data_IF_749993401399
#
_entry.id   IF_749993401399
#
_cell.length_a   1.000
_cell.length_b   1.000
_cell.length_c   1.000
_cell.angle_alpha   90.00
_cell.angle_beta   90.00
_cell.angle_gamma   90.00
#
_symmetry.space_group_name_H-M   'P 1'
#
loop_
_entity.id
_entity.type
_entity.pdbx_description
1 polymer ?
#
# COMPACT_ATOMS: atom_id res chain seq x y z
N UNK A 1 -23.29 -25.54 10.54
CA UNK A 1 -22.41 -26.06 9.02
C UNK A 1 -20.90 -26.36 9.05
N UNK A 2 -20.55 -25.57 9.51
CA UNK A 2 -18.73 -25.85 9.39
C UNK A 2 -18.31 -27.16 10.62
N UNK A 3 -19.32 -27.19 11.47
CA UNK A 3 -19.00 -28.08 12.31
C UNK A 3 -18.82 -29.38 12.23
N UNK A 4 -19.19 -29.97 10.75
CA UNK A 4 -20.04 -31.19 10.20
C UNK A 4 -18.27 -31.46 8.88
N UNK A 5 -17.83 -30.24 8.61
CA UNK A 5 -16.76 -30.54 7.78
C UNK A 5 -15.76 -31.24 8.50
N UNK A 6 -15.12 -32.30 7.60
CA UNK A 6 -14.24 -33.07 7.90
C UNK A 6 -12.79 -32.03 7.56
N UNK A 7 -11.73 -31.84 7.99
CA UNK A 7 -10.70 -30.85 8.11
C UNK A 7 -10.12 -30.68 6.93
N UNK A 8 -10.45 -31.77 5.72
CA UNK A 8 -10.16 -31.63 4.32
C UNK A 8 -10.81 -30.30 3.82
N UNK A 9 -12.40 -30.20 3.99
CA UNK A 9 -13.12 -29.43 3.49
C UNK A 9 -12.70 -27.98 4.12
N UNK A 10 -12.54 -27.96 5.13
CA UNK A 10 -12.01 -26.73 5.82
C UNK A 10 -10.79 -26.44 5.25
N UNK A 11 -9.84 -27.00 4.83
CA UNK A 11 -8.63 -26.30 4.27
C UNK A 11 -8.79 -26.24 2.80
N UNK A 12 -9.78 -26.72 1.69
CA UNK A 12 -10.47 -26.01 0.95
C UNK A 12 -11.12 -25.22 0.95
N UNK A 13 -11.78 -24.68 1.90
CA UNK A 13 -12.43 -23.31 1.86
C UNK A 13 -11.36 -22.48 2.01
N UNK A 14 -10.45 -22.75 3.28
CA UNK A 14 -9.43 -21.59 3.42
C UNK A 14 -8.89 -21.47 1.97
N UNK A 15 -8.54 -22.52 1.28
CA UNK A 15 -7.79 -21.90 -0.24
C UNK A 15 -8.60 -21.39 -1.26
N UNK A 16 -9.90 -21.61 -1.05
CA UNK A 16 -10.68 -20.92 -1.54
C UNK A 16 -10.85 -19.70 -1.57
N UNK A 17 -10.88 -19.01 -0.26
CA UNK A 17 -10.61 -17.75 -0.09
C UNK A 17 -9.38 -17.11 -0.17
N UNK A 18 -8.50 -17.83 0.31
CA UNK A 18 -6.88 -17.29 -0.06
C UNK A 18 -7.16 -17.04 -2.06
N UNK A 19 -7.55 -17.75 -2.90
CA UNK A 19 -7.43 -17.57 -3.99
C UNK A 19 -8.33 -16.65 -4.74
N UNK A 20 -9.28 -15.97 -3.59
CA UNK A 20 -9.91 -14.61 -3.90
C UNK A 20 -8.67 -13.52 -4.16
N UNK A 21 -8.19 -13.96 -2.43
CA UNK A 21 -6.96 -12.69 -2.15
C UNK A 21 -5.72 -12.60 -3.18
N UNK A 22 -5.20 -13.74 -3.33
CA UNK A 22 -4.20 -13.60 -4.34
C UNK A 22 -4.47 -13.15 -5.75
N UNK A 23 -3.30 -12.48 -6.18
CA UNK A 23 -4.12 -11.95 -7.88
C UNK A 23 -3.34 -13.25 -8.54
N UNK A 24 -4.32 -13.51 -9.44
CA UNK A 24 -4.41 -14.41 -10.44
C UNK A 24 -3.56 -14.06 -11.25
N UNK A 25 -1.94 -14.21 -11.38
CA UNK A 25 -0.76 -13.97 -12.54
C UNK A 25 -1.65 -14.85 -13.69
N UNK A 26 -1.93 -13.85 -14.62
CA UNK A 26 -2.43 -13.77 -16.02
C UNK A 26 -0.81 -14.45 -16.43
N UNK A 27 -1.35 -15.49 -17.39
CA UNK A 27 0.36 -15.42 -17.97
C UNK A 27 -0.36 -14.94 -19.42
N UNK A 28 0.18 -14.21 -20.04
CA UNK A 28 -0.59 -13.52 -21.59
C UNK A 28 -0.90 -12.04 -21.26
N UNK A 29 0.04 -11.37 -21.26
CA UNK A 29 -0.54 -9.45 -21.45
C UNK A 29 0.11 -9.09 -22.71
N UNK A 30 -1.41 -9.28 -23.81
CA UNK A 30 -1.19 -8.06 -24.47
C UNK A 30 -2.68 -7.77 -24.69
N UNK A 31 -3.15 -6.72 -23.68
CA UNK A 31 -4.60 -5.97 -23.99
C UNK A 31 -4.77 -5.66 -22.13
N UNK A 32 -3.68 -4.64 -21.67
CA UNK A 32 -3.57 -3.67 -20.74
C UNK A 32 -3.55 -2.70 -20.78
N UNK A 33 -4.04 -1.69 -21.70
CA UNK A 33 -4.52 -0.66 -21.97
C UNK A 33 -5.66 0.04 -22.13
N UNK A 34 -5.92 0.71 -21.27
CA UNK A 34 -7.48 1.75 -21.26
C UNK A 34 -8.27 1.00 -19.90
N UNK A 35 -8.41 2.06 -19.10
CA UNK A 35 -9.48 2.07 -18.08
C UNK A 35 -8.83 1.82 -16.44
N UNK A 36 -8.03 3.01 -16.15
CA UNK A 36 -8.02 3.34 -14.95
C UNK A 36 -9.18 4.80 -14.47
N UNK A 37 -9.89 3.84 -14.11
CA UNK A 37 -11.18 5.10 -14.04
C UNK A 37 -11.63 4.63 -12.15
N UNK A 38 -11.50 6.02 -11.11
CA UNK A 38 -12.21 5.77 -9.82
C UNK A 38 -13.27 4.42 -9.42
N UNK A 39 -12.69 3.80 -8.57
CA UNK A 39 -13.64 2.95 -8.07
C UNK A 39 -14.05 3.61 -6.85
N UNK A 40 -14.82 3.99 -6.69
CA UNK A 40 -15.88 3.73 -5.53
C UNK A 40 -17.11 2.84 -5.63
N UNK A 41 -17.30 2.82 -4.18
CA UNK A 41 -18.21 1.48 -3.87
C UNK A 41 -19.54 1.77 -5.38
N UNK A 42 -20.27 2.34 -5.37
CA UNK A 42 -21.27 2.70 -6.03
C UNK A 42 -20.73 2.29 -7.80
N UNK A 43 -19.97 2.42 -7.74
CA UNK A 43 -19.76 2.29 -9.37
C UNK A 43 -19.32 0.86 -9.55
N UNK A 44 -18.60 -0.14 -8.82
CA UNK A 44 -18.44 -1.70 -8.55
C UNK A 44 -20.14 -2.10 -8.86
N UNK A 45 -20.83 -1.58 -7.88
CA UNK A 45 -22.49 -2.19 -8.32
C UNK A 45 -23.35 -1.85 -9.61
N UNK A 46 -22.82 -0.47 -9.78
CA UNK A 46 -23.56 -0.57 -11.04
C UNK A 46 -22.99 -1.31 -12.22
N UNK A 47 -21.50 -1.62 -12.36
CA UNK A 47 -20.78 -2.18 -13.11
C UNK A 47 -21.40 -3.91 -13.01
N UNK A 48 -21.51 -4.21 -11.62
CA UNK A 48 -21.96 -5.52 -11.63
C UNK A 48 -23.05 -5.78 -12.40
N UNK A 49 -24.43 -4.65 -12.42
CA UNK A 49 -25.60 -4.53 -12.53
C UNK A 49 -25.79 -4.24 -13.76
N UNK A 50 -24.91 -4.08 -14.74
CA UNK A 50 -24.77 -3.65 -15.83
C UNK A 50 -24.31 -4.69 -16.56
N UNK A 51 -23.63 -5.69 -16.19
CA UNK A 51 -22.79 -7.02 -16.44
C UNK A 51 -23.95 -7.92 -16.69
N UNK A 52 -24.77 -7.83 -15.31
CA UNK A 52 -26.08 -8.94 -15.52
C UNK A 52 -27.20 -8.61 -16.40
N UNK A 53 -27.14 -7.12 -16.55
CA UNK A 53 -28.18 -6.63 -17.38
C UNK A 53 -27.57 -6.92 -18.97
N UNK A 54 -27.67 -7.97 -19.88
CA UNK A 54 -27.34 -8.19 -21.17
C UNK A 54 -27.98 -6.70 -21.91
N UNK A 55 -26.44 -5.63 -22.29
CA UNK A 55 -27.21 -4.41 -22.97
C UNK A 55 -27.44 -5.56 -24.92
N UNK A 56 -28.64 -4.85 -24.89
CA UNK A 56 -28.71 -5.28 -26.69
C UNK A 56 -28.09 -3.74 -27.07
N UNK A 57 -26.80 -4.12 -27.71
CA UNK A 57 -26.44 -3.25 -29.12
C UNK A 57 -27.12 -2.91 -29.64
N UNK A 58 -27.25 -1.71 -30.00
CA UNK A 58 -27.64 -1.47 -31.08
C UNK A 58 -27.26 -1.68 -32.06
N UNK A 59 -27.92 -2.07 -33.50
CA UNK A 59 -27.05 -2.95 -34.81
C UNK A 59 -26.37 -1.67 -35.50
N UNK A 60 -26.20 -0.23 -34.64
CA UNK A 60 -26.21 1.13 -35.42
C UNK A 60 -24.60 0.90 -35.10
N UNK A 61 -24.52 0.44 -33.38
CA UNK A 61 -22.97 0.98 -33.05
C UNK A 61 -22.21 -0.63 -33.40
N UNK A 62 -22.37 -0.93 -33.42
CA UNK A 62 -21.53 -2.83 -34.05
C UNK A 62 -21.64 -1.77 -35.86
N UNK A 63 -22.35 -0.86 -36.34
CA UNK A 63 -22.08 -1.03 -37.65
C UNK A 63 -20.81 0.79 -37.61
N UNK A 64 -21.46 1.21 -36.92
CA UNK A 64 -20.66 2.09 -36.58
C UNK A 64 -18.96 1.39 -36.22
N UNK A 65 -18.66 0.84 -35.16
CA UNK A 65 -17.34 0.39 -34.85
C UNK A 65 -16.85 -0.58 -36.11
N UNK A 66 -17.54 -0.86 -36.78
CA UNK A 66 -17.05 -1.96 -37.88
C UNK A 66 -16.56 -0.64 -39.64
N UNK A 67 -17.07 0.43 -39.15
CA UNK A 67 -16.94 1.34 -40.10
C UNK A 67 -15.35 2.29 -39.92
N UNK A 68 -15.65 2.23 -38.72
CA UNK A 68 -14.08 3.14 -38.00
C UNK A 68 -12.89 2.06 -38.11
N UNK A 69 -13.11 0.97 -37.68
CA UNK A 69 -12.13 0.08 -37.97
C UNK A 69 -11.55 -0.05 -38.92
N UNK A 70 -12.11 0.09 -40.71
CA UNK A 70 -11.89 0.28 -41.86
C UNK A 70 -11.43 1.38 -42.13
N UNK A 71 -11.54 2.35 -41.57
CA UNK A 71 -11.24 3.87 -41.88
C UNK A 71 -9.56 3.81 -41.27
N UNK A 72 -9.54 3.24 -39.95
CA UNK A 72 -8.33 3.42 -39.50
C UNK A 72 -7.10 2.50 -40.21
N UNK A 73 -7.98 1.52 -40.77
CA UNK A 73 -6.94 0.45 -41.65
C UNK A 73 -6.61 0.84 -42.48
N UNK A 74 -7.23 1.35 -43.32
CA UNK A 74 -7.03 1.99 -44.53
C UNK A 74 -5.97 3.09 -44.11
N UNK A 75 -5.73 3.97 -43.64
CA UNK A 75 -4.61 4.71 -43.42
C UNK A 75 -3.68 4.82 -42.91
N UNK A 76 -3.75 3.66 -42.10
CA UNK A 76 -1.95 2.67 -42.15
C UNK A 76 -1.38 1.88 -43.37
N UNK A 77 -1.65 2.57 -44.29
CA UNK A 77 -1.51 1.96 -45.87
C UNK A 77 -0.80 2.52 -46.56
N UNK A 78 -0.84 3.65 -46.66
CA UNK A 78 0.06 5.00 -47.50
C UNK A 78 0.89 5.55 -47.06
N UNK A 79 2.38 5.17 -47.49
CA UNK A 79 3.35 5.79 -47.80
C UNK A 79 4.30 5.80 -47.12
N UNK A 80 5.46 4.50 -46.96
CA UNK A 80 6.66 5.13 -46.63
C UNK A 80 7.68 5.00 -48.29
N UNK A 81 8.69 5.76 -48.66
CA UNK A 81 9.24 6.24 -49.18
C UNK A 81 10.40 4.54 -49.40
N UNK A 82 10.73 3.92 -50.58
CA UNK A 82 11.52 3.05 -50.79
C UNK A 82 13.03 3.91 -50.58
N UNK A 83 13.95 3.01 -49.70
CA UNK A 83 14.95 3.54 -49.86
C UNK A 83 15.71 2.16 -50.54
N UNK A 84 16.88 2.52 -51.38
CA UNK A 84 17.70 1.61 -52.16
C UNK A 84 18.79 0.48 -51.30
N UNK A 85 18.42 -0.33 -52.11
CA UNK A 85 18.87 -1.76 -51.43
C UNK A 85 20.58 -1.58 -51.17
N UNK A 86 21.58 -2.00 -50.23
CA UNK A 86 22.67 -2.25 -50.11
C UNK A 86 23.65 -3.59 -50.72
N UNK A 87 24.61 -2.81 -51.67
CA UNK A 87 24.71 -4.32 -52.78
C UNK A 87 25.41 -5.75 -51.65
N UNK A 88 25.48 -6.53 -52.12
CA UNK A 88 25.41 -7.76 -51.27
C UNK A 88 26.89 -8.00 -51.24
N UNK A 89 26.92 -8.22 -49.67
CA UNK A 89 28.14 -8.70 -49.27
C UNK A 89 28.08 -10.62 -49.55
N UNK A 90 29.23 -11.02 -49.81
CA UNK A 90 29.28 -12.87 -50.27
C UNK A 90 29.60 -13.29 -48.76
N UNK A 91 28.41 -14.26 -49.31
CA UNK A 91 28.15 -15.44 -48.15
C UNK A 91 29.39 -16.11 -47.65
N UNK A 92 29.45 -16.66 -46.27
CA UNK A 92 30.59 -17.50 -45.68
C UNK A 92 30.22 -18.99 -46.43
N UNK A 93 31.07 -20.01 -46.83
CA UNK A 93 30.50 -20.94 -47.13
C UNK A 93 29.97 -22.05 -45.89
N UNK A 94 28.56 -22.79 -46.01
CA UNK A 94 28.37 -23.51 -44.89
C UNK A 94 28.63 -24.81 -45.56
N UNK A 95 29.69 -25.04 -44.54
CA UNK A 95 29.89 -26.26 -44.47
C UNK A 95 28.55 -27.39 -43.52
N UNK A 96 28.00 -28.43 -44.53
CA UNK A 96 27.18 -29.26 -44.12
C UNK A 96 27.66 -30.08 -42.86
N UNK A 97 26.58 -29.81 -41.69
CA UNK A 97 26.84 -30.61 -40.56
C UNK A 97 26.37 -31.99 -41.02
N UNK A 98 27.24 -33.21 -40.44
CA UNK A 98 27.03 -34.49 -40.59
C UNK A 98 25.46 -34.67 -39.82
N UNK A 99 24.78 -35.98 -40.32
CA UNK A 99 23.28 -36.11 -39.35
C UNK A 99 23.32 -37.28 -38.26
N UNK A 100 23.10 -35.81 -37.49
CA UNK A 100 22.89 -36.10 -36.17
C UNK A 100 21.81 -36.78 -35.82
N UNK A 101 22.04 -38.39 -35.61
CA UNK A 101 20.87 -39.08 -35.09
C UNK A 101 20.02 -38.66 -34.12
N UNK A 102 18.69 -39.07 -34.28
CA UNK A 102 17.41 -38.23 -32.84
C UNK A 102 17.83 -39.28 -32.05
N UNK A 103 18.33 -38.85 -30.76
CA UNK A 103 18.52 -39.38 -29.28
C UNK A 103 17.01 -39.81 -29.22
N UNK A 104 16.91 -41.07 -28.56
CA UNK A 104 15.55 -41.07 -27.88
C UNK A 104 15.94 -40.21 -27.03
N UNK A 105 14.52 -39.73 -26.21
CA UNK A 105 14.20 -39.05 -24.85
C UNK A 105 14.53 -39.66 -23.94
N UNK A 106 15.10 -39.77 -23.12
CA UNK A 106 15.40 -41.30 -21.06
C UNK A 106 13.86 -41.21 -21.34
N UNK A 107 13.46 -42.02 -21.09
CA UNK A 107 12.57 -42.86 -20.63
C UNK A 107 12.91 -43.00 -19.25
N UNK A 108 11.85 -41.80 -17.92
CA UNK A 108 11.70 -41.50 -16.83
C UNK A 108 11.92 -39.81 -16.46
N UNK A 109 11.30 -39.30 -17.59
CA UNK A 109 10.65 -38.07 -17.23
C UNK A 109 9.25 -38.23 -15.71
N UNK A 110 9.78 -38.84 -15.03
CA UNK A 110 8.70 -38.79 -13.66
C UNK A 110 7.48 -37.63 -14.26
N UNK A 111 6.38 -37.57 -14.46
CA UNK A 111 5.27 -36.60 -14.61
C UNK A 111 5.09 -36.10 -13.16
N UNK A 112 5.49 -34.33 -13.25
CA UNK A 112 5.73 -33.67 -12.22
C UNK A 112 4.48 -34.20 -11.30
N UNK A 113 5.09 -34.49 -9.89
CA UNK A 113 4.38 -34.75 -9.04
C UNK A 113 3.17 -33.55 -8.58
N UNK A 114 1.95 -33.81 -8.11
CA UNK A 114 0.93 -32.36 -7.79
C UNK A 114 2.03 -32.25 -6.86
N UNK A 115 1.99 -30.79 -7.17
CA UNK A 115 2.36 -29.67 -5.94
C UNK A 115 1.43 -29.59 -4.48
N UNK A 116 1.58 -30.95 -3.97
CA UNK A 116 1.00 -30.44 -2.93
C UNK A 116 0.46 -28.59 -2.58
N UNK A 117 -0.49 -28.93 -2.35
CA UNK A 117 -1.46 -27.57 -2.02
C UNK A 117 -0.85 -27.43 -0.55
N UNK A 118 0.10 -26.37 -0.19
CA UNK A 118 0.45 -26.05 1.25
C UNK A 118 -0.13 -25.16 2.14
N UNK A 119 -1.71 -24.49 2.40
CA UNK A 119 -2.13 -23.80 3.16
C UNK A 119 -1.61 -22.78 4.18
N UNK A 120 -0.60 -23.05 4.87
CA UNK A 120 0.26 -22.23 5.23
C UNK A 120 1.22 -21.54 4.55
N UNK A 121 1.91 -22.14 3.23
CA UNK A 121 2.92 -21.68 2.37
C UNK A 121 1.33 -20.47 1.68
N UNK A 122 0.70 -20.30 1.21
CA UNK A 122 -0.15 -19.73 0.43
C UNK A 122 -0.68 -18.50 1.54
N UNK A 123 -1.24 -18.76 2.77
CA UNK A 123 -1.02 -17.96 3.67
C UNK A 123 0.16 -17.10 4.23
N UNK A 124 1.47 -17.79 4.09
CA UNK A 124 2.67 -16.42 4.39
C UNK A 124 3.22 -16.16 3.33
N UNK A 125 1.82 -16.42 1.93
CA UNK A 125 2.61 -15.69 1.03
C UNK A 125 1.44 -14.25 0.98
N UNK A 126 0.82 -14.52 1.33
CA UNK A 126 -0.53 -13.59 1.55
C UNK A 126 -0.49 -12.75 2.32
N UNK A 127 0.15 -12.90 3.75
CA UNK A 127 0.31 -12.09 4.84
C UNK A 127 1.62 -12.70 5.95
N UNK A 128 2.62 -12.45 5.21
CA UNK A 128 3.96 -12.67 5.97
C UNK A 128 4.00 -11.96 7.08
N UNK A 129 3.99 -11.23 7.42
CA UNK A 129 3.58 -10.81 8.80
C UNK A 129 3.05 -11.80 9.61
N UNK A 130 2.17 -12.56 9.80
CA UNK A 130 1.19 -13.06 10.62
C UNK A 130 1.74 -14.24 10.92
N UNK A 131 1.44 -14.65 12.22
CA UNK A 131 1.63 -15.87 12.72
C UNK A 131 0.32 -16.94 12.07
N UNK A 132 0.82 -18.15 11.46
CA UNK A 132 -0.47 -18.44 10.97
C UNK A 132 -1.09 -19.79 11.55
N UNK A 133 -0.46 -20.06 13.44
CA UNK A 133 -1.34 -20.97 14.02
C UNK A 133 -1.93 -19.74 14.54
N UNK A 134 -1.56 -18.73 15.17
CA UNK A 134 -2.60 -17.77 16.11
C UNK A 134 -3.79 -17.29 15.21
N UNK A 135 -3.71 -17.21 13.40
CA UNK A 135 -4.31 -16.74 13.32
C UNK A 135 -5.87 -18.05 12.87
N UNK A 136 -5.20 -19.32 12.77
CA UNK A 136 -6.41 -19.98 12.86
C UNK A 136 -6.95 -20.59 13.59
N UNK A 137 -6.12 -20.62 14.98
CA UNK A 137 -7.02 -20.61 16.47
C UNK A 137 -7.87 -19.17 15.90
N UNK A 138 -7.66 -18.23 15.87
CA UNK A 138 -8.65 -17.31 15.87
C UNK A 138 -9.82 -17.84 15.03
N UNK A 139 -9.99 -18.12 13.85
CA UNK A 139 -10.97 -18.16 13.30
C UNK A 139 -11.59 -19.59 13.52
N UNK A 140 -11.00 -20.64 14.50
CA UNK A 140 -11.25 -21.62 14.72
C UNK A 140 -12.66 -20.85 16.01
N UNK A 141 -12.24 -19.83 17.13
CA UNK A 141 -12.23 -19.55 17.77
C UNK A 141 -13.92 -18.49 17.68
N UNK A 142 -13.42 -18.15 16.18
CA UNK A 142 -14.87 -16.71 15.70
C UNK A 142 -15.13 -17.36 14.40
N UNK A 143 -16.01 -18.60 14.25
CA UNK A 143 -16.28 -18.71 13.51
C UNK A 143 -17.47 -17.90 12.67
N UNK A 144 -18.04 -17.32 13.08
CA UNK A 144 -19.01 -15.93 12.77
C UNK A 144 -18.07 -14.77 11.35
N UNK A 145 -16.75 -14.64 11.95
CA UNK A 145 -15.62 -14.13 11.21
C UNK A 145 -15.73 -14.50 9.84
N UNK A 146 -16.17 -15.79 9.38
CA UNK A 146 -16.14 -16.49 8.22
C UNK A 146 -17.82 -16.62 7.78
N UNK A 147 -18.84 -16.34 8.37
CA UNK A 147 -20.09 -16.56 8.13
C UNK A 147 -20.74 -15.11 7.17
N UNK A 148 -19.99 -14.12 6.93
CA UNK A 148 -20.15 -12.77 7.05
C UNK A 148 -20.20 -12.67 5.56
N UNK A 149 -20.57 -13.74 4.52
CA UNK A 149 -20.44 -13.20 2.91
C UNK A 149 -19.04 -12.72 2.52
N UNK A 150 -17.92 -13.03 2.75
CA UNK A 150 -16.65 -12.76 1.99
C UNK A 150 -16.58 -12.19 0.85
N UNK A 151 -16.57 -11.09 1.11
CA UNK A 151 -15.21 -10.58 -0.16
C UNK A 151 -14.65 -9.89 0.52
N UNK A 152 -14.38 -9.55 2.40
CA UNK A 152 -13.04 -9.56 2.67
C UNK A 152 -13.23 -10.26 4.50
N UNK A 153 -11.86 -10.06 4.24
CA UNK A 153 -12.09 -10.85 5.97
C UNK A 153 -11.45 -9.36 6.71
N UNK A 154 -12.03 -8.76 7.98
CA UNK A 154 -12.69 -7.97 8.85
C UNK A 154 -12.64 -8.59 10.31
N UNK A 155 -11.18 -8.17 10.77
CA UNK A 155 -11.53 -8.94 11.94
C UNK A 155 -11.43 -7.71 12.76
N UNK A 156 -12.01 -7.67 14.16
CA UNK A 156 -12.36 -6.46 15.04
C UNK A 156 -13.21 -5.40 14.31
N UNK A 157 -13.87 -5.49 14.09
CA UNK A 157 -14.97 -4.24 13.48
C UNK A 157 -15.88 -3.56 14.27
N UNK A 158 -15.43 -3.87 15.28
CA UNK A 158 -16.16 -3.37 16.71
C UNK A 158 -15.20 -2.36 17.14
N UNK A 159 -14.72 -1.64 16.34
CA UNK A 159 -13.78 -0.56 16.34
C UNK A 159 -12.06 -0.97 17.31
N UNK A 160 -11.41 -0.27 17.86
CA UNK A 160 -9.83 -0.54 18.33
C UNK A 160 -9.37 -0.36 20.16
N UNK A 161 -10.50 -1.64 20.50
CA UNK A 161 -10.32 -1.22 22.10
C UNK A 161 -9.09 -1.81 22.06
N UNK A 162 -8.86 -1.23 23.65
CA UNK A 162 -7.27 -2.30 23.67
C UNK A 162 -7.79 -3.53 24.11
N UNK A 163 -8.39 -4.71 23.75
CA UNK A 163 -8.54 -6.22 23.84
C UNK A 163 -7.54 -6.23 22.83
N UNK A 164 -7.90 -5.84 21.28
CA UNK A 164 -7.25 -6.24 20.35
C UNK A 164 -8.03 -8.14 19.66
N UNK A 165 -7.30 -8.64 19.14
CA UNK A 165 -7.17 -9.87 18.76
C UNK A 165 -6.41 -10.59 19.41
N UNK A 166 -6.54 -12.19 19.52
CA UNK A 166 -5.66 -13.07 19.72
C UNK A 166 -4.29 -13.41 18.61
N UNK A 167 -4.59 -12.59 17.80
CA UNK A 167 -3.27 -12.90 16.52
C UNK A 167 -2.32 -12.26 16.74
N UNK A 168 -1.22 -12.66 16.32
CA UNK A 168 -0.01 -12.59 16.77
C UNK A 168 0.91 -12.12 15.15
N UNK A 169 1.47 -11.80 15.09
CA UNK A 169 3.08 -11.17 14.27
C UNK A 169 3.69 -12.54 14.20
N UNK A 170 4.60 -12.55 13.43
CA UNK A 170 6.05 -13.83 13.81
C UNK A 170 6.91 -12.95 14.18
N UNK A 171 6.36 -11.41 14.86
CA UNK A 171 7.64 -10.87 15.74
C UNK A 171 6.76 -10.93 17.41
N UNK A 172 5.14 -11.93 17.36
CA UNK A 172 4.91 -12.07 19.04
C UNK A 172 4.17 -10.68 18.99
N UNK A 173 3.78 -9.68 17.82
CA UNK A 173 3.23 -8.20 18.30
C UNK A 173 1.86 -8.71 18.27
N UNK A 174 0.62 -8.00 19.20
CA UNK A 174 -0.88 -8.00 19.21
C UNK A 174 -0.87 -8.23 17.63
N UNK A 175 -1.93 -8.54 17.01
CA UNK A 175 -2.86 -7.92 15.66
C UNK A 175 -4.25 -7.31 15.95
N UNK A 176 -4.13 -5.72 15.72
CA UNK A 176 -5.84 -5.13 15.61
C UNK A 176 -6.52 -5.40 15.13
N UNK A 177 -6.01 -5.72 13.67
CA UNK A 177 -7.07 -5.61 12.52
C UNK A 177 -6.57 -6.43 11.65
N UNK A 178 -7.28 -7.21 10.71
CA UNK A 178 -7.00 -7.60 9.47
C UNK A 178 -7.63 -7.25 8.76
N UNK A 179 -7.95 -6.71 7.33
CA UNK A 179 -8.65 -6.32 6.35
C UNK A 179 -8.07 -6.90 4.99
N UNK A 180 -8.58 -8.19 4.37
CA UNK A 180 -8.33 -8.97 2.96
C UNK A 180 -8.66 -8.38 1.81
N UNK A 181 -9.63 -7.11 2.31
CA UNK A 181 -10.35 -6.79 0.86
C UNK A 181 -8.90 -5.73 0.00
N UNK A 182 -8.40 -4.66 1.25
CA UNK A 182 -7.75 -3.79 1.15
C UNK A 182 -5.99 -4.06 1.12
N UNK A 183 -6.33 -5.20 2.17
CA UNK A 183 -4.67 -5.90 2.23
C UNK A 183 -4.29 -5.11 3.72
N UNK A 184 -5.11 -4.67 4.37
CA UNK A 184 -4.12 -4.34 5.36
C UNK A 184 -3.99 -4.42 6.74
N UNK A 185 -2.90 -4.95 7.62
CA UNK A 185 -3.03 -5.29 8.84
C UNK A 185 -2.34 -4.53 9.88
N UNK A 186 -3.32 -4.02 10.76
CA UNK A 186 -2.93 -3.03 11.83
C UNK A 186 -2.50 -3.88 12.97
N UNK A 187 -1.14 -3.58 13.31
CA UNK A 187 -0.25 -4.09 14.61
C UNK A 187 -0.28 -3.47 15.74
N UNK A 188 -0.18 -3.94 16.84
CA UNK A 188 -0.38 -3.05 18.36
C UNK A 188 1.29 -3.15 18.50
N UNK A 189 2.32 -1.57 18.64
CA UNK A 189 3.69 -1.66 18.80
C UNK A 189 3.59 -1.72 20.45
N UNK A 190 4.50 -2.15 21.51
CA UNK A 190 4.74 -1.40 22.58
C UNK A 190 5.65 -1.46 23.26
N UNK A 191 6.74 -1.21 23.84
CA UNK A 191 7.81 -0.60 24.35
C UNK A 191 7.75 -0.13 25.67
N UNK A 192 8.85 0.30 26.14
CA UNK A 192 9.20 1.00 27.38
C UNK A 192 8.76 2.31 27.56
N UNK A 193 7.55 2.56 27.68
CA UNK A 193 7.15 4.14 27.39
C UNK A 193 6.70 4.42 26.49
N UNK A 194 6.15 3.95 25.85
CA UNK A 194 5.64 3.80 24.47
C UNK A 194 4.57 2.98 23.67
N UNK A 195 3.78 3.05 22.80
CA UNK A 195 2.84 2.80 22.47
C UNK A 195 2.15 2.82 20.97
N UNK A 196 1.88 1.98 20.47
CA UNK A 196 1.59 2.63 18.65
C UNK A 196 0.58 1.85 17.74
N UNK A 197 0.44 2.17 16.72
CA UNK A 197 -0.17 1.15 15.57
C UNK A 197 0.81 1.16 14.41
N UNK A 198 1.33 0.04 14.13
CA UNK A 198 2.03 -0.15 12.62
C UNK A 198 0.64 -0.67 11.75
N UNK A 199 0.24 0.56 10.67
CA UNK A 199 -0.14 -0.30 9.81
C UNK A 199 0.45 -0.71 8.40
N UNK A 200 0.65 -2.15 7.92
CA UNK A 200 1.09 -2.57 6.88
C UNK A 200 0.22 -2.87 5.84
N UNK A 201 0.27 -2.46 4.46
CA UNK A 201 -0.57 -2.08 3.63
C UNK A 201 0.01 -2.84 2.62
N UNK A 202 -0.64 -4.01 1.60
CA UNK A 202 -0.15 -4.39 0.87
C UNK A 202 0.08 -4.26 -0.57
N UNK A 203 -0.83 -3.21 -1.22
CA UNK A 203 -0.93 -2.71 -2.42
C UNK A 203 -0.55 -1.16 -2.00
N UNK A 204 0.66 -1.23 -2.66
CA UNK A 204 1.17 0.42 -3.19
C UNK A 204 0.44 1.46 -3.79
N UNK A 205 -0.03 0.64 -4.99
CA UNK A 205 -1.14 1.00 -5.71
C UNK A 205 -2.30 1.79 -5.15
N UNK A 206 -3.01 1.54 -4.14
CA UNK A 206 -4.08 2.46 -3.37
C UNK A 206 -3.37 3.52 -2.30
N UNK A 207 -1.98 3.93 -2.52
CA UNK A 207 -1.63 4.92 -1.90
C UNK A 207 -1.54 5.93 -2.65
N UNK A 208 -1.84 7.40 -1.86
CA UNK A 208 -2.36 8.90 -2.47
C UNK A 208 -1.51 9.72 -1.21
N UNK A 209 -0.97 10.76 -1.38
CA UNK A 209 -0.78 12.19 -1.01
C UNK A 209 -1.93 12.37 -1.25
N UNK A 210 -2.89 12.87 0.23
CA UNK A 210 -3.68 13.59 -0.53
C UNK A 210 -4.30 15.13 0.15
N UNK A 211 -4.69 16.18 -0.54
CA UNK A 211 -4.32 17.35 0.39
C UNK A 211 -5.98 17.68 1.45
N UNK A 212 -6.14 18.42 2.03
CA UNK A 212 -7.03 19.02 2.78
C UNK A 212 -8.29 19.94 1.76
N UNK A 213 -9.00 19.47 1.35
CA UNK A 213 -9.98 20.37 0.50
C UNK A 213 -10.26 22.19 0.59
N UNK A 214 -9.89 22.26 1.79
CA UNK A 214 -9.45 23.02 2.35
C UNK A 214 -8.22 24.21 2.25
N UNK A 215 -6.96 23.77 1.95
CA UNK A 215 -5.68 23.81 2.17
C UNK A 215 -5.56 25.11 1.41
N UNK A 216 -4.55 26.11 1.97
CA UNK A 216 -4.68 27.57 2.24
C UNK A 216 -5.80 28.47 2.83
N UNK A 217 -6.37 28.21 3.66
CA UNK A 217 -7.45 28.68 4.18
C UNK A 217 -7.14 27.72 5.94
N UNK A 218 -7.43 26.61 6.14
CA UNK A 218 -7.41 25.80 7.14
C UNK A 218 -6.81 24.51 6.70
N UNK A 219 -6.78 23.64 8.07
CA UNK A 219 -6.14 22.47 7.27
C UNK A 219 -7.59 21.36 7.68
N UNK A 220 -7.61 19.59 7.71
CA UNK A 220 -8.97 19.05 7.96
C UNK A 220 -8.00 17.98 8.68
N UNK A 221 -8.97 17.13 9.83
CA UNK A 221 -8.69 16.13 10.33
C UNK A 221 -8.76 14.88 9.29
N UNK A 222 -7.36 14.10 9.64
CA UNK A 222 -6.67 12.90 8.89
C UNK A 222 -8.02 12.25 8.30
N UNK A 223 -8.96 11.64 9.30
CA UNK A 223 -10.41 10.97 8.45
C UNK A 223 -11.23 11.55 7.51
N UNK A 224 -11.25 12.71 8.03
CA UNK A 224 -11.77 14.26 6.92
C UNK A 224 -11.53 13.37 5.37
N UNK A 225 -10.05 14.05 5.76
CA UNK A 225 -9.11 14.14 4.41
C UNK A 225 -9.49 12.65 3.68
N UNK A 226 -9.05 11.22 4.23
CA UNK A 226 -9.42 10.24 4.03
C UNK A 226 -10.52 9.79 3.48
N UNK A 227 -11.86 10.95 4.17
CA UNK A 227 -13.33 9.89 3.84
C UNK A 227 -13.72 11.08 2.44
N UNK A 228 -13.38 12.04 2.33
CA UNK A 228 -13.27 13.32 1.34
C UNK A 228 -12.85 12.47 0.11
N UNK A 229 -12.14 11.63 0.01
CA UNK A 229 -11.27 10.81 -1.20
C UNK A 229 -11.10 9.49 -1.20
N UNK A 230 -12.41 9.01 -0.11
CA UNK A 230 -12.33 7.52 -0.41
C UNK A 230 -11.81 6.77 0.01
N UNK A 231 -10.62 7.06 0.59
CA UNK A 231 -9.86 6.36 1.07
C UNK A 231 -10.57 5.80 3.01
N UNK A 232 -9.67 4.30 2.55
CA UNK A 232 -9.86 3.54 4.61
C UNK A 232 -8.96 3.69 5.78
N UNK A 233 -8.16 4.27 5.12
CA UNK A 233 -7.18 4.58 6.19
C UNK A 233 -6.17 6.01 5.96
N UNK A 234 -5.92 6.35 7.10
CA UNK A 234 -5.09 7.75 6.59
C UNK A 234 -3.92 7.86 7.72
N UNK A 235 -2.95 8.42 7.62
CA UNK A 235 -2.30 8.96 8.38
C UNK A 235 -1.38 10.40 7.77
N UNK A 236 -1.13 11.32 9.42
CA UNK A 236 -0.35 12.87 8.59
C UNK A 236 0.79 12.46 7.94
N UNK A 237 0.66 13.32 6.98
CA UNK A 237 2.06 13.56 6.20
C UNK A 237 3.00 15.14 6.90
N UNK A 238 2.73 15.69 5.90
CA UNK A 238 3.99 17.13 6.26
C UNK A 238 3.73 17.77 7.50
N UNK A 239 4.32 18.47 7.41
CA UNK A 239 4.43 19.45 8.94
C UNK A 239 3.35 20.41 8.09
N UNK A 240 2.97 21.87 9.09
CA UNK A 240 2.53 22.82 8.85
C UNK A 240 3.25 23.81 9.63
N UNK A 241 2.73 25.24 9.29
CA UNK A 241 2.97 26.40 9.46
C UNK A 241 2.06 26.52 10.96
N UNK A 242 2.99 26.52 12.11
CA UNK A 242 2.43 26.50 13.80
C UNK A 242 3.01 27.48 14.78
N UNK A 243 2.84 28.41 14.20
CA UNK A 243 3.57 30.02 14.90
C UNK A 243 2.99 29.98 16.45
N UNK A 244 3.90 29.49 17.64
CA UNK A 244 3.34 29.63 18.96
C UNK A 244 2.17 28.46 18.90
N UNK A 245 2.31 27.28 18.53
CA UNK A 245 1.52 26.14 18.69
C UNK A 245 0.12 26.15 18.44
N UNK A 246 -0.57 27.61 17.63
CA UNK A 246 -1.38 27.95 16.97
C UNK A 246 -1.86 27.99 15.38
N UNK A 247 -1.21 27.40 14.96
CA UNK A 247 -1.10 27.01 13.42
C UNK A 247 -2.87 26.05 13.46
N UNK A 248 -3.53 26.30 12.47
CA UNK A 248 -4.99 25.82 11.72
C UNK A 248 -4.85 24.33 10.54
N UNK A 249 -3.13 24.15 10.60
CA UNK A 249 -3.43 23.57 9.65
C UNK A 249 -3.69 23.97 7.78
N UNK A 250 -3.84 25.14 7.90
CA UNK A 250 -3.92 25.60 6.33
C UNK A 250 -3.16 26.02 5.30
N UNK A 251 -1.82 26.08 5.95
CA UNK A 251 -0.36 25.82 5.62
C UNK A 251 0.60 25.53 5.44
N UNK A 252 1.63 24.18 4.70
CA UNK A 252 2.58 23.40 4.63
C UNK A 252 3.97 24.45 4.94
N UNK A 253 4.21 23.41 6.19
CA UNK A 253 5.44 23.65 6.10
C UNK A 253 6.68 22.89 5.69
N UNK A 254 7.09 23.19 4.39
CA UNK A 254 7.40 22.08 3.41
C UNK A 254 6.89 22.08 1.96
N UNK A 255 7.54 21.42 1.32
CA UNK A 255 6.71 20.49 -0.07
C UNK A 255 6.40 19.29 -0.19
N UNK A 256 5.30 19.60 -0.91
CA UNK A 256 4.97 18.00 -1.27
C UNK A 256 4.83 17.96 -2.88
N UNK A 257 4.53 16.91 -3.70
CA UNK A 257 3.42 16.51 -4.42
C UNK A 257 2.69 15.63 -3.89
N UNK A 258 1.22 15.83 -4.38
CA UNK A 258 0.39 15.19 -4.48
C UNK A 258 -0.43 14.76 -5.74
N UNK A 259 -0.65 13.26 -6.11
CA UNK A 259 -0.89 12.79 -7.47
C UNK A 259 -0.23 13.82 -8.61
N UNK A 260 1.29 14.17 -8.68
CA UNK A 260 1.37 14.86 -9.78
C UNK A 260 1.37 16.79 -9.58
N UNK A 261 1.22 16.96 -9.15
CA UNK A 261 0.66 18.29 -8.69
C UNK A 261 1.81 19.22 -6.96
N UNK A 262 2.20 19.73 -7.12
CA UNK A 262 3.46 20.38 -6.69
C UNK A 262 2.25 21.15 -5.56
N UNK A 263 2.58 21.55 -4.06
CA UNK A 263 2.66 22.56 -2.93
C UNK A 263 3.63 22.41 -2.64
N UNK A 264 3.16 24.15 -1.66
CA UNK A 264 3.70 24.72 -0.78
C UNK A 264 5.73 25.20 -1.46
N UNK A 265 6.82 24.85 -0.43
CA UNK A 265 8.00 25.48 -1.01
C UNK A 265 8.91 24.47 -0.45
N UNK A 266 10.04 23.81 -1.06
CA UNK A 266 11.06 23.14 -0.50
C UNK A 266 11.87 24.01 0.33
N UNK A 267 12.25 22.89 1.58
CA UNK A 267 13.39 23.57 2.59
C UNK A 267 14.59 23.36 1.79
N UNK A 268 15.23 24.69 2.01
CA UNK A 268 16.79 24.49 1.90
C UNK A 268 17.30 23.66 2.49
N UNK A 269 18.70 23.44 2.36
CA UNK A 269 19.53 23.06 3.35
C UNK A 269 19.83 21.46 3.18
N UNK A 270 20.48 20.33 3.72
CA UNK A 270 20.62 19.35 3.51
C UNK A 270 19.57 18.92 5.14
N UNK A 271 19.38 19.18 5.71
CA UNK A 271 18.30 18.69 6.81
C UNK A 271 16.82 18.29 6.69
N UNK A 272 16.48 18.63 5.56
CA UNK A 272 15.19 17.93 5.26
C UNK A 272 15.59 16.77 4.32
N UNK A 273 14.98 15.56 4.78
CA UNK A 273 14.65 14.62 3.32
C UNK A 273 12.93 14.79 2.71
N UNK A 274 13.34 13.80 1.32
CA UNK A 274 12.06 13.82 0.56
C UNK A 274 11.67 12.43 0.58
N UNK A 275 10.41 11.58 1.11
CA UNK A 275 9.51 10.43 -0.10
C UNK A 275 9.43 10.76 -0.95
N UNK A 276 9.75 10.02 -2.41
CA UNK A 276 9.48 9.96 -3.37
C UNK A 276 9.01 9.04 -4.00
N UNK A 277 7.61 8.54 -4.61
CA UNK A 277 6.78 7.60 -5.09
C UNK A 277 6.70 7.64 -6.40
N UNK A 278 6.41 6.72 -7.20
CA UNK A 278 5.81 6.66 -8.77
C UNK A 278 4.54 6.47 -8.27
N UNK A 279 3.84 6.86 -9.32
CA UNK A 279 2.47 6.32 -9.83
C UNK A 279 1.38 5.50 -8.80
N UNK A 280 2.00 4.08 -9.33
CA UNK A 280 1.92 2.71 -8.57
C UNK A 280 2.42 2.19 -7.24
N UNK A 281 3.15 3.11 -6.96
CA UNK A 281 4.01 3.00 -5.76
C UNK A 281 4.80 2.13 -5.07
N UNK A 282 5.26 1.90 -6.36
CA UNK A 282 6.22 0.31 -6.19
C UNK A 282 7.74 0.97 -6.55
N UNK A 283 7.98 2.50 -7.00
CA UNK A 283 8.94 3.27 -6.83
C UNK A 283 9.56 3.72 -5.79
N UNK A 284 10.14 3.46 -4.45
CA UNK A 284 10.14 4.61 -3.68
C UNK A 284 11.65 4.83 -3.33
N UNK A 285 12.05 6.54 -2.95
CA UNK A 285 13.46 6.55 -2.61
C UNK A 285 13.37 7.81 -1.64
N UNK A 286 14.45 7.52 -1.18
CA UNK A 286 14.42 8.89 -0.21
C UNK A 286 15.64 9.58 -0.42
N UNK A 287 15.43 11.00 -0.68
CA UNK A 287 16.37 11.77 -1.25
C UNK A 287 16.62 13.49 -0.27
N UNK A 288 18.18 13.99 -0.54
CA UNK A 288 17.65 15.26 0.50
C UNK A 288 16.80 15.96 -0.44
N UNK A 289 16.28 17.00 0.45
CA UNK A 289 14.60 17.64 -0.29
C UNK A 289 15.59 18.90 -0.98
N UNK A 290 17.23 19.04 -0.59
CA UNK A 290 17.65 20.14 -1.76
C UNK A 290 17.99 19.11 -3.39
N UNK A 291 17.46 17.88 -3.46
CA UNK A 291 17.84 17.38 -4.97
C UNK A 291 17.03 17.69 -5.40
N UNK A 292 17.22 17.91 -7.01
CA UNK A 292 15.59 17.93 -8.08
C UNK A 292 15.05 16.51 -7.80
N UNK A 293 13.62 16.89 -8.14
CA UNK A 293 12.33 16.20 -8.24
C UNK A 293 12.94 14.78 -8.93
N UNK A 294 13.08 13.62 -8.79
CA UNK A 294 12.66 12.90 -10.15
C UNK A 294 11.78 12.59 -10.84
N UNK A 295 12.27 12.05 -11.94
CA UNK A 295 11.41 11.78 -13.04
C UNK A 295 10.53 10.69 -12.56
N UNK A 296 9.32 10.57 -13.32
CA UNK A 296 8.34 9.59 -12.40
C UNK A 296 7.49 9.88 -10.74
N UNK A 297 8.23 10.55 -9.64
CA UNK A 297 7.29 11.22 -8.82
C UNK A 297 6.25 11.53 -8.95
N UNK A 298 4.98 11.20 -8.42
CA UNK A 298 4.05 11.40 -7.98
C UNK A 298 3.21 11.85 -7.20
N UNK A 299 4.09 11.02 -5.87
CA UNK A 299 3.18 11.01 -4.65
C UNK A 299 4.78 11.51 -4.17
N UNK A 300 5.09 12.74 -3.22
CA UNK A 300 6.26 12.48 -2.39
C UNK A 300 6.00 13.81 -1.37
N UNK A 301 6.58 13.72 -0.45
CA UNK A 301 6.55 14.54 0.85
C UNK A 301 8.04 14.92 1.40
N UNK A 302 8.15 16.11 1.67
CA UNK A 302 9.15 16.47 2.46
C UNK A 302 9.12 16.66 4.13
N UNK A 303 10.48 15.80 4.83
CA UNK A 303 10.29 15.85 6.52
C UNK A 303 12.17 15.52 6.77
N UNK A 304 11.99 15.35 7.90
CA UNK A 304 13.22 14.89 8.77
C UNK A 304 12.77 14.05 10.08
N UNK A 305 13.88 13.13 10.34
CA UNK A 305 14.80 12.69 9.52
C UNK A 305 14.55 11.51 8.68
N UNK A 306 15.25 11.34 7.51
CA UNK A 306 15.42 10.02 7.26
C UNK A 306 15.93 8.82 7.69
N UNK A 307 15.17 7.38 7.87
CA UNK A 307 14.85 6.21 8.99
C UNK A 307 15.61 5.15 8.85
N UNK A 308 15.12 5.37 7.56
CA UNK A 308 15.97 3.79 6.45
C UNK A 308 15.80 3.87 5.17
N UNK A 309 16.92 3.73 4.76
CA UNK A 309 17.62 3.77 3.16
C UNK A 309 17.78 2.66 2.46
N UNK A 310 17.28 2.16 1.57
CA UNK A 310 17.57 1.20 0.56
C UNK A 310 17.78 -0.29 1.22
N UNK A 311 17.12 -0.44 2.51
CA UNK A 311 17.19 -1.57 3.70
C UNK A 311 18.08 -1.20 4.71
N UNK A 312 18.73 0.03 4.51
CA UNK A 312 19.75 0.40 5.90
C UNK A 312 19.41 1.28 6.67
N UNK A 313 19.49 1.06 8.19
CA UNK A 313 18.97 2.28 9.03
C UNK A 313 20.27 3.15 9.21
N UNK A 314 19.25 4.20 9.06
CA UNK A 314 20.30 5.58 9.32
C UNK A 314 19.72 6.17 10.73
N UNK A 315 21.07 6.31 11.39
CA UNK A 315 21.36 6.52 12.89
C UNK A 315 21.29 7.89 13.07
N UNK A 316 20.23 8.24 13.93
CA UNK A 316 20.09 9.81 13.79
C UNK A 316 20.37 9.97 15.56
N UNK A 317 21.47 11.31 15.30
CA UNK A 317 22.18 11.61 16.64
C UNK A 317 21.44 12.95 17.50
N UNK A 318 20.46 13.50 16.24
CA UNK A 318 20.03 14.87 16.66
C UNK A 318 18.09 14.46 17.27
N UNK A 319 17.17 13.67 17.07
CA UNK A 319 16.01 13.47 17.09
C UNK A 319 15.82 12.28 17.93
N UNK A 320 16.61 12.20 18.84
CA UNK A 320 16.92 11.19 19.89
C UNK A 320 15.89 11.09 20.95
N UNK A 321 15.03 12.30 21.01
CA UNK A 321 13.92 12.36 22.40
C UNK A 321 12.73 11.52 22.32
N UNK A 322 12.55 11.11 23.19
CA UNK A 322 11.01 10.38 23.59
C UNK A 322 10.10 11.60 23.40
N UNK A 323 9.48 11.26 22.08
CA UNK A 323 8.35 11.92 21.60
C UNK A 323 7.13 11.48 20.88
N UNK A 324 5.49 11.61 20.96
CA UNK A 324 5.11 11.31 19.43
C UNK A 324 5.56 11.18 17.93
N UNK A 325 5.33 10.03 17.43
CA UNK A 325 6.23 9.93 16.07
C UNK A 325 5.61 8.94 14.99
N UNK A 326 5.33 9.95 13.82
CA UNK A 326 4.68 9.44 12.63
C UNK A 326 5.77 8.80 11.28
N UNK A 327 5.83 7.66 11.26
CA UNK A 327 6.97 7.20 10.24
C UNK A 327 6.10 6.39 8.91
N UNK A 328 6.38 6.92 7.91
CA UNK A 328 6.30 6.54 6.63
C UNK A 328 6.86 5.94 6.12
N UNK A 329 6.70 5.00 5.49
CA UNK A 329 7.61 3.70 4.36
C UNK A 329 7.39 2.76 3.54
N UNK A 330 8.15 2.60 2.55
CA UNK A 330 7.79 1.12 1.73
C UNK A 330 8.87 0.19 1.98
N UNK A 331 8.23 -1.31 1.82
CA UNK A 331 9.39 -2.21 1.82
C UNK A 331 8.81 -3.31 1.51
N UNK A 332 9.48 -4.39 1.49
CA UNK A 332 8.70 -5.73 0.96
C UNK A 332 7.33 -6.30 1.25
N UNK A 333 6.77 -5.67 2.23
CA UNK A 333 4.93 -5.92 2.43
C UNK A 333 4.49 -4.88 1.61
N UNK A 334 4.68 -4.28 1.23
CA UNK A 334 4.16 -2.60 0.81
C UNK A 334 4.64 -1.73 1.55
N UNK A 335 3.38 -0.62 1.89
CA UNK A 335 3.39 0.53 2.92
C UNK A 335 3.15 0.32 3.95
N UNK A 336 4.09 1.32 4.90
CA UNK A 336 3.69 1.04 6.40
C UNK A 336 3.71 2.54 7.23
N UNK A 337 2.83 2.72 7.75
CA UNK A 337 2.24 3.73 8.39
C UNK A 337 2.38 3.31 9.77
N UNK A 338 3.44 3.83 10.91
CA UNK A 338 3.91 3.55 11.76
C UNK A 338 3.02 5.02 12.95
N UNK A 339 2.53 5.26 13.67
CA UNK A 339 2.05 6.15 14.99
C UNK A 339 2.96 5.81 16.60
N UNK A 340 3.33 6.01 16.63
CA UNK A 340 3.50 6.08 18.29
C UNK A 340 2.77 7.17 18.97
N UNK A 341 2.50 6.46 19.66
CA UNK A 341 2.03 7.86 20.64
C UNK A 341 2.84 7.91 21.88
N UNK A 342 2.49 9.13 22.63
CA UNK A 342 2.99 10.00 23.48
C UNK A 342 2.30 10.93 24.54
N UNK A 343 3.96 11.33 25.63
CA UNK A 343 2.85 12.64 26.47
C UNK A 343 1.89 12.19 27.00
N UNK A 344 1.60 11.16 27.52
CA UNK A 344 0.67 10.59 28.73
C UNK A 344 1.70 10.47 29.60
N UNK A 345 2.19 11.41 30.65
CA UNK A 345 2.48 11.15 31.62
C UNK A 345 1.91 10.05 33.06
N UNK A 346 0.59 10.78 32.96
CA UNK A 346 -0.52 9.68 34.44
C UNK A 346 -0.25 8.01 33.89
N UNK A 347 0.17 7.51 32.30
CA UNK A 347 0.02 6.37 31.82
C UNK A 347 1.45 5.86 31.79
N UNK A 348 2.30 6.74 32.23
CA UNK A 348 3.85 6.30 32.01
C UNK A 348 4.46 6.39 30.45
N UNK A 349 3.28 7.10 29.39
CA UNK A 349 3.77 6.95 27.50
C UNK A 349 4.62 7.81 27.71
N UNK A 350 5.89 8.09 27.29
CA UNK A 350 6.44 8.89 26.91
C UNK A 350 6.27 9.15 25.21
N UNK A 351 6.58 8.45 24.43
CA UNK A 351 6.77 8.50 23.34
C UNK A 351 8.19 7.37 22.82
N UNK A 352 8.56 7.84 21.76
CA UNK A 352 9.72 6.99 21.52
C UNK A 352 10.77 7.73 20.37
N UNK A 353 12.34 7.57 20.39
CA UNK A 353 13.19 7.65 19.22
C UNK A 353 12.80 7.87 17.70
N UNK A 354 13.65 8.29 17.00
CA UNK A 354 13.44 8.11 15.56
C UNK A 354 13.95 6.61 15.20
N UNK A 355 15.03 6.64 16.08
CA UNK A 355 16.04 5.39 15.98
C UNK A 355 15.36 4.15 16.48
N UNK A 356 14.60 4.09 17.22
CA UNK A 356 13.81 3.24 17.56
C UNK A 356 12.60 2.87 16.87
N UNK A 357 11.99 4.24 16.24
CA UNK A 357 10.90 3.51 14.78
C UNK A 357 11.56 3.37 13.50
N UNK A 358 13.35 3.65 13.62
CA UNK A 358 13.76 2.95 12.45
C UNK A 358 13.70 1.16 12.67
N UNK A 359 14.42 0.65 14.13
CA UNK A 359 14.28 -0.72 14.62
C UNK A 359 13.04 -1.35 14.20
N UNK A 360 11.82 -0.57 15.05
CA UNK A 360 10.44 -1.39 14.54
C UNK A 360 10.21 -2.04 13.05
N UNK A 361 10.01 -0.60 11.97
CA UNK A 361 10.12 -0.68 10.45
C UNK A 361 11.07 -1.15 9.91
N UNK A 362 12.42 -1.97 10.45
CA UNK A 362 12.91 -2.55 9.67
C UNK A 362 13.05 -3.84 10.28
N UNK A 363 12.50 -4.26 11.39
CA UNK A 363 11.62 -6.00 12.00
C UNK A 363 10.60 -6.10 11.30
N UNK A 364 9.67 -5.30 10.19
CA UNK A 364 8.44 -5.36 9.43
C UNK A 364 9.01 -5.21 8.14
N UNK A 365 10.16 -5.22 8.07
CA UNK A 365 10.77 -5.41 6.46
C UNK A 365 10.89 -3.86 5.85
N UNK A 366 10.52 -2.96 6.32
CA UNK A 366 10.67 -1.90 5.53
C UNK A 366 11.70 -1.47 5.23
N UNK A 367 12.02 -0.21 3.61
CA UNK A 367 13.35 -0.54 3.26
C UNK A 367 13.44 0.91 2.88
N UNK A 368 12.36 1.57 2.75
CA UNK A 368 12.64 3.77 2.89
C UNK A 368 12.14 3.80 3.61
N UNK A 369 12.26 4.91 4.28
CA UNK A 369 11.37 5.36 5.43
C UNK A 369 11.96 6.99 5.99
N UNK A 370 10.69 7.48 5.81
CA UNK A 370 10.64 9.43 6.35
C UNK A 370 10.04 9.18 7.77
N UNK A 371 10.56 9.83 8.79
CA UNK A 371 9.96 10.37 10.10
C UNK A 371 9.74 11.80 9.23
N UNK A 372 7.84 11.68 8.96
CA UNK A 372 7.01 12.51 9.32
C UNK A 372 6.28 13.49 10.36
N UNK A 373 5.87 14.49 10.50
CA UNK A 373 5.58 15.18 11.52
C UNK A 373 5.02 14.69 12.76
N UNK A 374 5.98 14.68 13.90
CA UNK A 374 5.09 14.05 14.95
C UNK A 374 4.17 15.16 16.14
N UNK A 375 4.41 14.83 17.09
CA UNK A 375 4.08 15.06 18.29
C UNK A 375 2.21 14.73 18.26
N UNK A 376 2.05 16.32 18.31
CA UNK A 376 0.19 16.63 18.29
C UNK A 376 -0.37 15.84 16.59
N UNK A 377 0.55 16.26 15.82
CA UNK A 377 0.04 15.79 14.65
C UNK A 377 -0.02 14.53 14.50
N UNK A 378 0.61 13.47 15.08
CA UNK A 378 1.27 12.12 14.95
C UNK A 378 -0.55 11.32 15.13
N UNK A 379 -1.21 10.46 14.15
CA UNK A 379 -2.17 9.99 13.89
C UNK A 379 -2.77 9.38 13.25
N UNK A 380 -3.43 7.80 13.53
CA UNK A 380 -3.47 7.16 12.92
C UNK A 380 -5.35 6.94 12.51
N UNK A 381 -5.56 6.90 10.98
CA UNK A 381 -7.26 7.05 11.26
C UNK A 381 -7.45 5.88 10.44
N UNK A 382 -8.51 5.05 10.64
CA UNK A 382 -9.01 3.50 9.85
C UNK A 382 -10.67 3.29 9.69
N UNK A 383 -11.10 2.73 9.15
CA UNK A 383 -12.50 2.56 8.47
C UNK A 383 -13.49 3.53 9.73
N UNK A 384 -13.15 4.84 9.91
CA UNK A 384 -14.07 5.55 10.70
C UNK A 384 -13.55 6.30 11.72
N UNK A 385 -12.84 5.09 12.43
CA UNK A 385 -12.75 5.49 13.63
C UNK A 385 -10.93 5.84 13.99
N UNK A 386 -10.42 6.58 14.77
CA UNK A 386 -9.44 6.69 15.52
C UNK A 386 -8.43 5.52 15.91
N UNK A 387 -7.86 5.20 15.35
CA UNK A 387 -6.79 4.12 16.21
C UNK A 387 -5.86 4.03 16.87
N UNK A 388 -5.41 6.06 17.13
CA UNK A 388 -4.64 6.27 17.78
C UNK A 388 -4.69 7.52 18.38
N UNK A 389 -4.32 7.74 19.48
CA UNK A 389 -4.56 9.35 20.02
C UNK A 389 -3.34 10.19 19.71
N UNK A 390 -3.95 11.15 19.39
CA UNK A 390 -2.62 12.29 18.89
C UNK A 390 -3.02 13.41 20.55
N UNK A 391 -1.67 14.14 20.99
CA UNK A 391 -1.70 14.74 22.13
C UNK A 391 -0.51 15.90 22.36
N UNK A 392 -0.73 16.95 22.86
CA UNK A 392 0.07 17.71 23.12
C UNK A 392 0.83 17.48 24.36
N UNK A 393 1.70 18.35 24.70
CA UNK A 393 2.28 18.02 26.51
C UNK A 393 1.18 18.52 27.79
N UNK A 394 0.17 18.87 27.50
CA UNK A 394 -0.93 19.29 27.73
C UNK A 394 -2.66 19.15 28.12
N UNK A 395 -2.75 18.30 26.49
CA UNK A 395 -4.02 18.06 25.66
C UNK A 395 -3.82 16.85 25.11
N UNK A 396 -4.97 15.85 24.91
CA UNK A 396 -5.52 14.81 24.42
C UNK A 396 -6.36 15.58 23.36
N UNK A 397 -6.11 15.06 21.86
CA UNK A 397 -7.16 15.42 20.98
C UNK A 397 -7.40 14.30 20.69
N UNK A 398 -9.03 14.23 20.82
CA UNK A 398 -9.50 13.34 19.41
C UNK A 398 -9.87 13.92 18.30
N UNK A 399 -9.49 12.91 16.96
CA UNK A 399 -9.24 13.33 16.34
C UNK A 399 -8.12 13.93 15.74
N UNK A 400 -7.26 14.02 16.10
CA UNK A 400 -5.64 14.56 16.15
C UNK A 400 -6.49 16.46 15.71
N UNK A 401 -4.91 17.20 15.34
CA UNK A 401 -5.41 18.54 14.65
C UNK A 401 -5.56 18.84 12.88
N UNK A 402 -6.02 19.30 12.98
CA UNK A 402 -6.50 20.04 11.61
C UNK A 402 -5.17 19.84 10.84
N UNK A 403 -5.01 19.19 9.50
CA UNK A 403 -3.44 18.69 8.49
C UNK A 403 -3.95 19.50 7.37
N UNK A 404 -2.88 19.33 6.88
CA UNK A 404 -2.60 19.91 5.48
C UNK A 404 -2.59 19.72 4.41
N UNK A 405 -2.54 17.94 4.44
CA UNK A 405 -2.62 16.58 4.00
C UNK A 405 -2.01 15.20 5.02
N UNK A 406 -2.50 14.17 4.26
CA UNK A 406 -2.61 13.27 4.52
C UNK A 406 -2.10 12.21 3.74
N UNK A 407 -1.29 10.79 4.00
CA UNK A 407 -1.06 9.63 3.27
C UNK A 407 -2.41 8.94 3.82
N UNK A 408 -3.41 8.53 2.27
CA UNK A 408 -4.51 8.16 2.16
C UNK A 408 -3.86 6.63 1.39
N UNK A 409 -4.62 5.77 2.02
CA UNK A 409 -4.81 4.54 1.47
C UNK A 409 -6.24 3.75 0.89
N UNK A 410 -6.46 3.23 -0.26
CA UNK A 410 -7.88 2.38 -0.24
C UNK A 410 -8.69 3.18 -1.40
#
# INVERSE_FOLDING_TARGET
MLKDLDPGSRASYGRALLSLVAPKRARGQLLSCATTMQLGRKSLRERITLIAKKPKMAAYTLVFVLVLSLVLTACTFTGAPVQPEPEPVPEPVQTEPEPVQPEEPPADAEAPQPVEDDPEADFQMAFPMLNYASFQRYLDEHPETLDSGWEHIRINEAGFDDAGTSIETQQGDQVLAVDAEYGIVLVRITGDGYRGVLAICRYPELLRLEMASTYGTEGELAGKIASDHGGILAMNANGFQDPNGKGNGGQLAGWCMAQGEEHGYHFGGDVYQRVELSENGLDCRIVPASDPVGEGTYNAAEFTPALIKDGEKIEDSFWTGEQPRACFGIGDQGVYMLIIEGRYPDEGIRGTSVNTCSDILLAYGCRNALNMDGGSSAILWYDGEYVTQSSSSFLRYTGGRPLPNAWVYG
#
